data_IF_145006120767
#
_entry.id   IF_145006120767
#
_cell.length_a   1.000
_cell.length_b   1.000
_cell.length_c   1.000
_cell.angle_alpha   90.00
_cell.angle_beta   90.00
_cell.angle_gamma   90.00
#
_symmetry.space_group_name_H-M   'P 1'
#
loop_
_entity.id
_entity.type
_entity.pdbx_description
1 polymer ?
#
# COMPACT_ATOMS: atom_id res chain seq x y z
N UNK A 1 8.35 -7.75 0.99
CA UNK A 1 8.02 -8.47 2.02
C UNK A 1 8.02 -9.67 2.27
N UNK A 2 8.72 -10.79 2.62
CA UNK A 2 9.21 -11.90 2.42
C UNK A 2 7.90 -12.55 3.53
N UNK A 3 7.57 -13.12 3.22
CA UNK A 3 6.08 -14.16 3.84
C UNK A 3 6.87 -15.82 3.33
N UNK A 4 7.49 -16.27 4.59
CA UNK A 4 7.89 -17.67 4.83
C UNK A 4 7.18 -18.30 4.97
N UNK A 5 6.04 -18.80 4.43
CA UNK A 5 5.16 -19.61 4.82
C UNK A 5 5.69 -21.08 3.88
N UNK A 6 5.35 -22.42 4.76
CA UNK A 6 6.20 -23.38 4.54
C UNK A 6 5.87 -23.84 3.18
N UNK A 7 5.14 -23.58 2.35
CA UNK A 7 4.09 -24.03 1.10
C UNK A 7 4.29 -22.89 -0.10
N UNK A 8 4.27 -21.57 0.35
CA UNK A 8 4.72 -20.48 -0.92
C UNK A 8 5.38 -19.40 -0.17
N UNK A 9 6.65 -19.20 -0.91
CA UNK A 9 7.27 -18.03 -1.07
C UNK A 9 7.22 -16.64 -1.84
N UNK A 10 6.75 -15.94 -1.55
CA UNK A 10 6.01 -14.49 -2.53
C UNK A 10 7.63 -13.53 -2.08
N UNK A 11 7.78 -12.44 -3.37
CA UNK A 11 8.60 -11.53 -2.73
C UNK A 11 7.96 -10.19 -3.38
N UNK A 12 7.85 -8.79 -2.79
CA UNK A 12 6.73 -8.05 -3.67
C UNK A 12 7.52 -6.21 -3.60
N UNK A 13 8.07 -5.94 -4.38
CA UNK A 13 8.49 -4.73 -4.50
C UNK A 13 7.53 -3.94 -5.19
N UNK A 14 7.60 -2.82 -4.67
CA UNK A 14 6.37 -1.31 -5.03
C UNK A 14 7.41 -0.43 -5.10
N UNK A 15 6.98 0.66 -6.18
CA UNK A 15 7.54 1.93 -5.92
C UNK A 15 6.65 3.04 -6.79
N UNK A 16 6.69 3.98 -6.41
CA UNK A 16 5.48 5.37 -7.11
C UNK A 16 6.23 6.69 -6.63
N UNK A 17 5.52 7.29 -7.27
CA UNK A 17 5.47 9.19 -7.03
C UNK A 17 3.83 9.26 -7.05
N UNK A 18 4.02 10.66 -6.35
CA UNK A 18 2.58 11.15 -6.19
C UNK A 18 2.82 12.69 -6.03
N UNK A 19 1.82 13.10 -6.61
CA UNK A 19 2.08 14.81 -7.05
C UNK A 19 1.19 15.38 -7.07
N UNK A 20 0.82 16.09 -5.74
CA UNK A 20 -0.75 17.43 -5.34
C UNK A 20 -0.61 18.41 -5.27
N UNK A 21 -1.11 18.98 -5.16
CA UNK A 21 -1.60 20.22 -4.97
C UNK A 21 -3.02 20.85 -4.15
N UNK A 22 -2.64 21.36 -2.77
CA UNK A 22 -3.90 21.48 -2.05
C UNK A 22 -4.19 23.42 -1.75
N UNK A 23 -5.07 23.96 -1.33
CA UNK A 23 -5.34 25.07 -0.79
C UNK A 23 -6.33 25.30 0.08
N UNK A 24 -5.90 26.27 1.14
CA UNK A 24 -6.66 26.73 2.48
C UNK A 24 -7.84 27.50 2.17
N UNK A 25 -9.48 26.99 2.77
CA UNK A 25 -10.89 27.39 2.51
C UNK A 25 -10.77 28.06 3.65
N UNK A 26 -10.13 28.09 4.93
CA UNK A 26 -10.30 28.74 5.75
C UNK A 26 -8.83 28.63 6.48
N UNK A 27 -8.61 29.23 7.77
CA UNK A 27 -7.24 29.22 8.74
C UNK A 27 -7.44 27.52 9.54
N UNK A 28 -8.48 26.83 9.49
CA UNK A 28 -8.63 25.22 9.71
C UNK A 28 -9.03 24.77 9.09
N UNK A 29 -9.07 24.76 7.15
CA UNK A 29 -9.50 23.80 6.46
C UNK A 29 -8.49 23.88 5.51
N UNK A 30 -7.66 22.83 4.80
CA UNK A 30 -7.13 22.46 4.09
C UNK A 30 -7.91 21.65 2.67
N UNK A 31 -8.24 21.93 1.30
CA UNK A 31 -8.45 20.68 0.71
C UNK A 31 -7.14 20.39 0.07
N UNK A 32 -6.99 19.67 -0.89
CA UNK A 32 -6.19 18.66 -2.10
C UNK A 32 -6.70 17.89 -3.36
N UNK A 33 -6.08 18.27 -4.39
CA UNK A 33 -6.00 17.08 -4.96
C UNK A 33 -4.58 16.42 -5.44
N UNK A 34 -4.79 14.90 -5.54
CA UNK A 34 -3.36 14.17 -5.91
C UNK A 34 -3.54 13.47 -7.41
N UNK A 35 -2.12 13.55 -7.95
CA UNK A 35 -1.77 11.98 -9.06
C UNK A 35 -1.00 11.41 -8.59
N UNK A 36 -1.32 10.01 -8.79
CA UNK A 36 -0.28 9.12 -8.52
C UNK A 36 -0.03 8.03 -9.78
N UNK A 37 1.38 7.50 -9.36
CA UNK A 37 1.79 6.29 -10.90
C UNK A 37 2.60 5.83 -10.00
N UNK A 38 2.00 4.19 -10.01
CA UNK A 38 2.86 3.46 -8.83
C UNK A 38 3.01 1.69 -9.96
N UNK A 39 4.05 1.33 -9.76
CA UNK A 39 4.10 0.25 -9.99
C UNK A 39 4.57 -0.76 -9.01
N UNK A 40 4.24 -2.56 -9.62
CA UNK A 40 4.61 -3.23 -8.21
C UNK A 40 5.31 -4.66 -8.93
N UNK A 41 6.26 -5.48 -8.51
CA UNK A 41 6.77 -6.40 -9.05
C UNK A 41 6.53 -7.57 -7.81
N UNK A 42 5.71 -8.62 -8.12
CA UNK A 42 5.71 -9.72 -7.34
C UNK A 42 6.02 -10.63 -7.98
N UNK A 43 6.72 -11.72 -7.11
CA UNK A 43 7.05 -12.71 -7.82
C UNK A 43 6.35 -13.98 -6.61
N UNK A 44 6.36 -14.89 -7.15
CA UNK A 44 5.98 -15.76 -6.36
C UNK A 44 6.42 -17.41 -6.55
N UNK A 45 7.67 -17.78 -5.40
CA UNK A 45 8.65 -18.66 -5.80
C UNK A 45 7.72 -20.25 -5.13
N UNK A 46 7.94 -21.70 -5.43
CA UNK A 46 7.32 -22.46 -5.34
C UNK A 46 8.11 -23.44 -4.94
N UNK A 47 7.68 -24.25 -3.61
CA UNK A 47 8.44 -25.52 -3.57
C UNK A 47 8.42 -26.46 -4.58
N UNK A 48 9.50 -27.58 -4.28
CA UNK A 48 9.66 -28.57 -5.29
C UNK A 48 9.10 -28.98 -6.23
N UNK A 49 7.66 -28.83 -6.12
CA UNK A 49 6.75 -29.50 -7.00
C UNK A 49 5.30 -28.61 -7.46
N UNK A 50 5.29 -27.60 -7.04
CA UNK A 50 4.56 -26.35 -7.78
C UNK A 50 5.20 -25.09 -8.23
N UNK A 51 4.44 -24.86 -9.33
CA UNK A 51 4.72 -23.49 -9.93
C UNK A 51 5.29 -21.98 -9.45
N UNK A 52 5.70 -21.40 -10.19
CA UNK A 52 6.08 -20.22 -9.75
C UNK A 52 5.02 -19.15 -10.31
N UNK A 53 4.76 -17.70 -10.17
CA UNK A 53 4.05 -16.91 -10.11
C UNK A 53 4.85 -15.70 -10.70
N UNK A 54 4.25 -14.76 -11.56
CA UNK A 54 4.86 -13.39 -11.02
C UNK A 54 3.46 -12.30 -11.76
N UNK A 55 3.38 -10.84 -11.04
CA UNK A 55 2.64 -10.28 -11.31
C UNK A 55 3.19 -8.97 -11.90
N UNK A 56 3.01 -8.16 -12.79
CA UNK A 56 4.07 -6.79 -12.75
C UNK A 56 3.79 -5.43 -13.34
N UNK A 57 2.25 -5.15 -12.64
CA UNK A 57 1.44 -4.03 -12.82
C UNK A 57 2.36 -2.64 -12.78
N UNK A 58 1.67 -1.85 -13.17
CA UNK A 58 1.71 -0.38 -13.30
C UNK A 58 0.57 0.31 -13.52
N UNK A 59 0.79 1.29 -12.79
CA UNK A 59 -1.20 2.38 -12.58
C UNK A 59 -0.94 3.39 -12.42
N UNK A 60 -2.17 4.58 -12.81
CA UNK A 60 -2.11 5.82 -12.61
C UNK A 60 -3.37 6.13 -11.94
N UNK A 61 -3.07 6.87 -11.08
CA UNK A 61 -4.64 6.96 -9.99
C UNK A 61 -4.67 8.48 -9.77
N UNK A 62 -5.40 9.08 -8.93
CA UNK A 62 -5.74 10.53 -8.31
C UNK A 62 -6.61 9.87 -6.82
N UNK A 63 -6.33 10.92 -6.64
CA UNK A 63 -7.91 11.26 -5.67
C UNK A 63 -7.81 13.22 -4.45
N UNK A 64 -8.61 12.84 -3.84
CA UNK A 64 -8.83 14.01 -2.95
C UNK A 64 -8.19 13.94 -1.77
N UNK A 65 -7.53 15.21 -0.67
CA UNK A 65 -7.31 15.36 0.56
C UNK A 65 -8.23 15.87 1.20
N UNK A 66 -8.68 16.10 2.36
CA UNK A 66 -9.06 17.26 3.30
C UNK A 66 -8.35 17.24 4.15
N UNK A 67 -8.02 18.21 5.09
CA UNK A 67 -7.45 18.30 6.68
C UNK A 67 -8.13 19.72 7.44
N UNK A 68 -8.13 19.35 8.36
CA UNK A 68 -9.09 20.10 9.37
C UNK A 68 -8.01 20.50 10.70
N UNK A 69 -7.93 21.89 11.18
CA UNK A 69 -6.62 21.86 12.36
C UNK A 69 -7.21 23.12 13.22
N UNK A 70 -7.03 22.26 14.56
CA UNK A 70 -7.76 23.12 15.94
C UNK A 70 -6.01 23.31 16.29
N UNK A 71 -5.91 24.36 17.56
CA UNK A 71 -4.64 24.33 17.92
C UNK A 71 -4.33 23.42 18.57
N UNK A 72 -4.79 22.19 19.41
CA UNK A 72 -4.01 20.90 19.91
C UNK A 72 -4.77 19.85 19.05
N UNK A 73 -4.97 19.86 17.71
CA UNK A 73 -6.21 18.41 17.12
C UNK A 73 -5.70 18.73 15.40
N UNK A 74 -5.41 17.72 15.05
CA UNK A 74 -6.26 17.89 13.56
C UNK A 74 -6.80 16.68 13.24
N UNK A 75 -7.60 16.61 12.17
CA UNK A 75 -8.43 15.61 11.82
C UNK A 75 -7.88 15.79 9.86
N UNK A 76 -6.98 14.32 9.20
CA UNK A 76 -6.71 14.51 8.02
C UNK A 76 -6.74 13.34 7.61
N UNK A 77 -8.03 13.81 5.75
CA UNK A 77 -8.57 12.40 5.24
C UNK A 77 -8.59 12.50 4.07
N UNK A 78 -7.91 11.16 3.49
CA UNK A 78 -7.85 11.01 2.12
C UNK A 78 -8.89 10.05 1.54
N UNK A 79 -9.20 10.24 -0.29
CA UNK A 79 -9.26 9.10 -0.82
C UNK A 79 -9.39 9.31 -2.11
N UNK A 80 -8.95 8.24 -2.60
CA UNK A 80 -8.21 7.90 -3.83
C UNK A 80 -8.53 6.42 -4.85
N UNK A 81 -8.15 6.42 -6.34
CA UNK A 81 -8.48 5.19 -6.71
C UNK A 81 -7.30 5.24 -7.92
N UNK A 82 -7.04 4.24 -8.05
CA UNK A 82 -5.71 3.54 -9.17
C UNK A 82 -5.89 2.21 -10.11
N UNK A 83 -5.71 2.44 -11.10
CA UNK A 83 -5.96 1.26 -12.18
C UNK A 83 -4.83 0.99 -12.45
N UNK A 84 -4.36 -0.41 -11.99
CA UNK A 84 -3.33 -0.87 -12.61
C UNK A 84 -3.51 -2.24 -13.29
N UNK A 85 -2.29 -2.19 -14.28
CA UNK A 85 -2.34 -3.04 -15.33
C UNK A 85 -1.12 -3.62 -15.52
N UNK A 86 -0.96 -5.37 -15.71
CA UNK A 86 0.61 -5.82 -15.84
C UNK A 86 -0.01 -7.38 -16.00
N UNK A 87 1.49 -7.71 -17.08
CA UNK A 87 1.56 -9.42 -17.13
C UNK A 87 1.72 -10.10 -15.71
N UNK A 88 0.82 -11.16 -16.13
CA UNK A 88 0.70 -12.65 -14.75
C UNK A 88 1.17 -13.10 -15.70
N UNK A 89 2.28 -14.01 -14.68
CA UNK A 89 2.61 -14.86 -15.56
C UNK A 89 2.70 -16.55 -14.23
N UNK A 90 1.65 -17.70 -14.72
CA UNK A 90 1.94 -18.28 -14.00
C UNK A 90 2.45 -19.65 -14.63
N UNK A 91 3.66 -20.49 -13.82
CA UNK A 91 4.60 -21.71 -14.46
C UNK A 91 3.84 -22.58 -13.47
N UNK A 92 3.72 -23.97 -14.64
CA UNK A 92 3.10 -25.05 -14.36
C UNK A 92 4.97 -25.95 -14.15
N UNK A 93 4.63 -26.96 -13.18
CA UNK A 93 6.11 -27.92 -13.27
C UNK A 93 5.88 -28.95 -12.46
N UNK A 94 5.38 -30.01 -13.54
CA UNK A 94 4.99 -31.64 -12.66
C UNK A 94 6.28 -32.37 -13.14
N UNK A 95 7.60 -32.27 -12.65
CA UNK A 95 8.74 -32.89 -12.86
C UNK A 95 9.52 -32.65 -13.72
N UNK A 96 9.89 -33.50 -14.87
CA UNK A 96 10.24 -33.60 -16.01
C UNK A 96 9.25 -33.55 -17.05
N UNK A 97 8.43 -33.63 -16.85
CA UNK A 97 7.16 -33.98 -17.96
C UNK A 97 6.25 -33.45 -18.41
N UNK A 98 6.57 -32.28 -17.54
CA UNK A 98 5.66 -30.91 -18.00
C UNK A 98 6.59 -29.63 -17.46
N UNK A 99 6.99 -28.71 -18.16
CA UNK A 99 7.45 -27.22 -17.48
C UNK A 99 6.77 -25.99 -18.71
N UNK A 100 5.94 -25.59 -17.93
CA UNK A 100 4.83 -24.70 -18.94
C UNK A 100 4.45 -22.94 -18.47
N UNK A 101 4.39 -22.23 -18.93
CA UNK A 101 4.17 -20.85 -18.93
C UNK A 101 2.95 -20.24 -19.24
N UNK A 102 2.05 -20.20 -18.35
CA UNK A 102 0.75 -19.44 -19.17
C UNK A 102 0.57 -17.60 -18.68
N UNK A 103 0.29 -17.21 -19.65
CA UNK A 103 0.34 -15.37 -19.24
C UNK A 103 -1.02 -15.12 -20.13
N UNK A 104 -1.08 -14.20 -18.99
CA UNK A 104 -2.31 -13.14 -19.30
C UNK A 104 -1.82 -11.64 -18.70
N UNK A 105 -2.88 -10.74 -19.40
CA UNK A 105 -2.94 -9.47 -18.77
C UNK A 105 -3.88 -9.43 -17.43
N UNK A 106 -3.39 -8.81 -16.27
CA UNK A 106 -4.26 -8.75 -15.14
C UNK A 106 -4.34 -7.03 -14.90
N UNK A 107 -5.59 -6.67 -14.91
CA UNK A 107 -6.11 -5.41 -14.57
C UNK A 107 -6.55 -5.38 -12.87
N UNK A 108 -6.52 -4.45 -11.96
CA UNK A 108 -7.24 -4.41 -10.86
C UNK A 108 -7.23 -2.55 -10.73
N UNK A 109 -8.86 -2.45 -10.29
CA UNK A 109 -8.72 -1.34 -9.73
C UNK A 109 -8.75 -1.24 -7.91
N UNK A 110 -7.46 -0.32 -7.81
CA UNK A 110 -7.75 -0.05 -6.22
C UNK A 110 -8.35 1.28 -6.12
N UNK A 111 -9.10 1.23 -4.83
CA UNK A 111 -9.66 2.77 -3.89
C UNK A 111 -8.55 2.54 -2.73
N UNK A 112 -8.62 3.79 -2.45
CA UNK A 112 -7.69 3.79 -1.06
C UNK A 112 -8.69 4.80 -0.27
N UNK A 113 -8.68 4.42 1.40
CA UNK A 113 -9.84 5.70 2.06
C UNK A 113 -8.57 5.74 2.88
N UNK A 114 -8.30 6.76 3.50
CA UNK A 114 -7.56 6.83 4.51
C UNK A 114 -8.20 8.50 5.63
N UNK A 115 -8.25 7.79 7.24
CA UNK A 115 -8.26 8.69 8.40
C UNK A 115 -7.62 9.04 9.38
N UNK A 116 -6.70 10.00 9.32
CA UNK A 116 -5.86 10.13 10.40
C UNK A 116 -6.38 11.59 11.35
N UNK A 117 -6.49 10.72 12.75
CA UNK A 117 -6.14 11.88 13.79
C UNK A 117 -4.98 12.14 14.61
N UNK A 118 -4.85 13.25 15.24
CA UNK A 118 -3.81 13.81 16.20
C UNK A 118 -3.78 14.39 16.77
N UNK A 119 -2.68 14.93 18.03
CA UNK A 119 -3.41 15.64 19.27
C UNK A 119 -1.57 16.26 19.31
N UNK A 120 -0.92 17.12 18.68
CA UNK A 120 0.41 17.71 19.06
C UNK A 120 0.44 18.24 20.63
N UNK A 121 1.01 17.93 21.52
CA UNK A 121 1.53 18.36 22.83
C UNK A 121 2.92 19.19 22.69
N UNK A 122 2.90 20.04 23.09
CA UNK A 122 4.41 20.74 23.25
C UNK A 122 5.01 20.73 24.67
N UNK A 123 6.18 19.83 24.88
CA UNK A 123 7.04 19.56 26.01
C UNK A 123 8.23 19.71 26.29
N UNK A 124 8.54 21.17 26.92
CA UNK A 124 9.95 21.49 26.97
C UNK A 124 10.46 22.06 25.26
N UNK A 125 11.49 21.39 24.61
CA UNK A 125 11.62 21.07 23.17
C UNK A 125 11.56 19.97 22.80
N UNK A 126 10.54 19.22 22.53
CA UNK A 126 9.95 18.02 22.10
C UNK A 126 8.16 18.43 22.18
N UNK A 127 7.87 17.98 21.01
CA UNK A 127 6.18 17.81 20.25
C UNK A 127 6.00 16.24 20.74
N UNK A 128 4.96 15.56 21.59
CA UNK A 128 4.48 14.72 21.67
C UNK A 128 3.18 14.47 20.74
N UNK A 129 2.64 13.80 19.95
CA UNK A 129 1.65 13.63 19.24
C UNK A 129 1.16 12.39 18.85
N UNK A 130 0.42 12.26 20.01
CA UNK A 130 -0.66 10.94 20.03
C UNK A 130 -1.48 11.03 19.18
N UNK A 131 -1.38 9.70 17.86
CA UNK A 131 -2.13 9.49 16.95
C UNK A 131 -2.70 8.13 16.50
N UNK A 132 -4.13 8.39 15.44
CA UNK A 132 -4.69 7.56 15.18
C UNK A 132 -4.85 7.60 13.75
N UNK A 133 -4.69 6.27 13.03
CA UNK A 133 -5.00 6.08 11.61
C UNK A 133 -5.59 5.10 11.52
N UNK A 134 -7.00 5.34 10.28
CA UNK A 134 -7.48 4.16 9.69
C UNK A 134 -7.13 4.20 8.23
N UNK A 135 -6.75 3.02 7.49
CA UNK A 135 -6.76 3.06 6.03
C UNK A 135 -7.48 1.91 5.90
N UNK A 136 -8.59 2.28 5.02
CA UNK A 136 -8.78 1.33 4.03
C UNK A 136 -9.01 1.06 2.36
N UNK A 137 -8.45 -0.02 2.11
CA UNK A 137 -8.11 -0.48 0.96
C UNK A 137 -9.18 -1.36 0.12
N UNK A 138 -9.79 -1.36 -0.96
CA UNK A 138 -10.48 -2.08 -1.63
C UNK A 138 -9.74 -2.17 -3.19
N UNK A 139 -9.91 -3.72 -3.55
CA UNK A 139 -9.14 -3.89 -4.86
C UNK A 139 -10.10 -4.70 -5.36
N UNK A 140 -10.47 -4.54 -6.74
CA UNK A 140 -11.37 -4.82 -8.04
C UNK A 140 -10.27 -5.35 -9.24
N UNK A 141 -10.36 -6.81 -8.94
CA UNK A 141 -9.46 -8.09 -10.11
C UNK A 141 -10.47 -7.68 -11.38
N UNK A 142 -10.28 -7.40 -12.27
CA UNK A 142 -10.92 -8.02 -13.33
C UNK A 142 -10.53 -9.50 -13.93
N UNK A 143 -11.99 -10.20 -14.70
CA UNK A 143 -11.72 -11.19 -15.12
C UNK A 143 -10.72 -11.82 -16.48
N UNK A 144 -9.67 -12.63 -16.13
CA UNK A 144 -9.09 -12.44 -17.10
C UNK A 144 -8.79 -14.13 -17.66
N UNK A 145 -8.10 -14.06 -18.67
CA UNK A 145 -8.28 -15.77 -19.47
C UNK A 145 -6.55 -15.88 -19.86
N UNK A 146 -6.19 -16.83 -19.00
CA UNK A 146 -4.77 -17.36 -19.59
C UNK A 146 -4.01 -17.59 -21.19
N UNK A 147 -3.24 -17.75 -21.68
CA UNK A 147 -2.52 -18.24 -22.75
C UNK A 147 -1.50 -19.33 -22.35
N UNK A 148 -1.12 -19.90 -23.13
CA UNK A 148 -0.21 -20.85 -23.26
C UNK A 148 0.00 -21.99 -23.90
N UNK A 149 0.90 -22.98 -24.24
CA UNK A 149 0.69 -23.86 -25.74
C UNK A 149 -0.35 -24.92 -25.25
N UNK A 150 0.17 -25.95 -23.75
CA UNK A 150 -1.50 -26.60 -23.44
C UNK A 150 -2.84 -25.91 -22.65
N UNK A 151 -3.41 -25.50 -23.73
CA UNK A 151 -4.41 -24.75 -23.69
C UNK A 151 -5.80 -25.46 -22.12
N UNK A 152 -5.78 -27.15 -21.99
CA UNK A 152 -6.18 -27.30 -21.78
C UNK A 152 -5.88 -26.96 -20.11
N UNK A 153 -4.43 -26.52 -19.34
CA UNK A 153 -3.95 -26.35 -18.14
C UNK A 153 -4.30 -24.56 -17.83
N UNK A 154 -5.05 -24.05 -19.20
CA UNK A 154 -4.65 -22.76 -18.96
C UNK A 154 -6.50 -22.96 -18.33
N UNK A 155 -6.27 -21.41 -17.17
CA UNK A 155 -6.96 -20.79 -16.40
C UNK A 155 -7.92 -19.43 -17.06
N UNK A 156 -9.04 -19.19 -16.92
CA UNK A 156 -9.99 -18.54 -16.40
C UNK A 156 -10.30 -17.79 -15.08
N UNK A 157 -9.91 -16.77 -14.75
CA UNK A 157 -10.52 -16.25 -13.41
C UNK A 157 -10.84 -15.14 -13.40
N UNK A 158 -11.88 -15.69 -12.53
CA UNK A 158 -13.41 -14.36 -12.92
C UNK A 158 -13.32 -13.37 -12.13
N UNK A 159 -13.98 -12.15 -12.31
CA UNK A 159 -13.61 -11.53 -11.60
C UNK A 159 -13.76 -11.62 -9.91
N UNK A 160 -12.94 -10.43 -9.29
CA UNK A 160 -12.69 -10.87 -7.46
C UNK A 160 -12.74 -9.58 -6.81
N UNK A 161 -13.10 -9.56 -6.04
CA UNK A 161 -12.82 -8.11 -4.88
C UNK A 161 -12.40 -8.34 -4.02
N UNK A 162 -11.50 -7.84 -3.20
CA UNK A 162 -11.15 -7.81 -1.85
C UNK A 162 -10.63 -6.63 -1.02
N UNK A 163 -10.82 -6.56 0.23
CA UNK A 163 -10.75 -5.46 1.26
C UNK A 163 -10.05 -5.63 2.46
N UNK A 164 -9.26 -4.59 2.51
CA UNK A 164 -8.57 -4.59 4.04
C UNK A 164 -8.45 -3.20 4.68
N UNK A 165 -8.46 -3.16 6.02
CA UNK A 165 -8.50 -2.14 6.70
C UNK A 165 -7.64 -2.52 7.77
N UNK A 166 -6.17 -1.12 7.91
CA UNK A 166 -5.30 -1.65 8.39
C UNK A 166 -5.37 -0.34 9.56
N UNK A 167 -5.56 -0.22 10.96
CA UNK A 167 -5.15 0.40 12.05
C UNK A 167 -4.10 0.72 12.62
N UNK A 168 -3.43 2.00 13.19
CA UNK A 168 -2.73 2.18 13.84
C UNK A 168 -3.04 3.32 14.87
N UNK A 169 -2.64 2.64 16.35
CA UNK A 169 -2.68 3.74 17.27
C UNK A 169 -1.26 4.02 18.19
N UNK A 170 -0.52 5.31 18.30
CA UNK A 170 0.55 5.81 19.03
C UNK A 170 1.04 6.91 19.42
N UNK A 171 2.24 7.00 19.22
CA UNK A 171 2.72 8.34 19.07
C UNK A 171 3.72 8.58 18.00
N UNK A 172 3.92 9.95 18.09
CA UNK A 172 4.75 10.27 17.02
C UNK A 172 5.37 11.32 17.90
N UNK A 173 6.95 11.28 17.95
CA UNK A 173 7.99 12.13 19.00
C UNK A 173 8.74 12.72 18.22
N UNK A 174 8.92 14.36 18.06
CA UNK A 174 9.68 15.42 17.33
C UNK A 174 10.27 15.98 17.89
N UNK A 175 11.12 16.89 17.00
CA UNK A 175 11.99 17.96 17.76
C UNK A 175 12.55 19.14 17.32
N UNK A 176 11.59 19.89 16.88
CA UNK A 176 11.99 21.11 16.35
C UNK A 176 13.54 22.03 16.65
N UNK A 177 14.29 21.90 16.04
CA UNK A 177 15.68 22.48 15.90
C UNK A 177 15.69 23.99 15.19
N UNK A 178 15.97 25.00 15.19
CA UNK A 178 16.03 25.94 14.57
C UNK A 178 17.59 26.39 13.59
N UNK A 179 17.50 26.08 12.85
CA UNK A 179 19.12 26.30 12.13
C UNK A 179 18.96 27.70 11.60
N UNK A 180 19.46 29.00 12.55
CA UNK A 180 19.59 30.37 11.87
C UNK A 180 18.10 31.32 11.74
N UNK A 181 17.83 32.03 10.94
CA UNK A 181 16.51 32.25 11.05
C UNK A 181 15.64 32.14 9.97
N UNK A 182 15.91 30.90 9.44
CA UNK A 182 15.17 30.79 8.63
C UNK A 182 15.09 29.28 7.64
N UNK A 183 15.25 28.54 9.15
CA UNK A 183 15.56 26.89 8.77
C UNK A 183 15.12 26.14 9.66
N UNK A 184 14.29 25.15 9.61
CA UNK A 184 13.71 24.39 10.34
C UNK A 184 14.28 23.07 10.35
N UNK A 185 15.10 22.30 11.03
CA UNK A 185 14.87 20.80 11.05
C UNK A 185 14.24 19.81 11.84
N UNK A 186 13.76 19.34 11.58
CA UNK A 186 12.46 18.23 12.83
C UNK A 186 13.17 17.12 12.44
N UNK A 187 13.92 16.55 13.12
CA UNK A 187 14.22 14.96 13.60
C UNK A 187 13.06 14.21 14.28
N UNK A 188 12.54 13.14 13.97
CA UNK A 188 11.08 12.52 14.09
C UNK A 188 11.27 10.87 14.18
N UNK A 189 9.91 10.64 15.13
CA UNK A 189 10.54 9.12 15.38
C UNK A 189 8.46 8.80 16.08
N UNK A 190 8.06 8.00 15.18
CA UNK A 190 6.95 6.94 15.20
C UNK A 190 6.95 5.76 16.06
N UNK A 191 5.99 5.71 16.88
CA UNK A 191 5.64 4.13 17.44
C UNK A 191 4.18 3.83 17.64
N UNK A 192 3.92 2.99 17.05
CA UNK A 192 2.45 2.86 17.05
C UNK A 192 2.02 0.84 16.98
N UNK A 193 1.14 0.80 17.89
CA UNK A 193 0.12 -0.61 17.65
C UNK A 193 -0.25 -0.61 15.99
N UNK A 194 -0.35 -1.30 15.75
CA UNK A 194 -0.77 -1.66 13.82
C UNK A 194 -2.14 -2.93 14.35
N UNK A 195 -2.75 -2.96 13.29
CA UNK A 195 -3.72 -4.02 13.25
C UNK A 195 -4.28 -4.25 11.90
N UNK A 196 -4.13 -5.28 11.23
CA UNK A 196 -4.65 -5.45 10.17
C UNK A 196 -6.22 -6.25 10.38
N UNK A 197 -6.98 -5.40 9.90
CA UNK A 197 -8.22 -6.79 10.37
C UNK A 197 -9.20 -7.60 9.06
N UNK A 198 -9.21 -8.51 9.66
CA UNK A 198 -9.72 -9.58 8.33
C UNK A 198 -11.44 -9.09 7.77
N UNK A 199 -11.25 -8.17 6.96
CA UNK A 199 -12.68 -7.94 6.60
C UNK A 199 -12.96 -8.76 5.33
N UNK A 200 -12.34 -9.70 4.69
CA UNK A 200 -12.06 -10.45 3.51
C UNK A 200 -12.85 -11.64 3.96
N UNK A 201 -14.27 -11.81 3.40
CA UNK A 201 -14.70 -13.25 2.84
C UNK A 201 -14.74 -13.98 1.55
N UNK A 202 -14.15 -13.14 0.50
CA UNK A 202 -14.22 -13.80 -0.80
C UNK A 202 -13.41 -15.13 -0.98
N UNK A 203 -13.64 -15.30 -2.11
CA UNK A 203 -12.93 -16.55 -2.90
C UNK A 203 -12.60 -16.48 -4.08
N UNK A 204 -11.47 -16.59 -4.80
CA UNK A 204 -11.07 -16.17 -6.07
C UNK A 204 -11.76 -17.84 -7.16
N UNK A 205 -12.54 -16.99 -8.12
CA UNK A 205 -13.09 -18.16 -8.72
C UNK A 205 -12.08 -18.48 -9.88
N UNK A 206 -11.97 -19.78 -10.38
CA UNK A 206 -10.85 -19.97 -11.48
C UNK A 206 -12.23 -21.66 -12.24
N UNK A 207 -11.80 -20.96 -13.64
CA UNK A 207 -12.58 -22.55 -14.15
C UNK A 207 -11.05 -22.90 -15.54
N UNK A 208 -11.50 -24.34 -16.14
CA UNK A 208 -10.68 -24.21 -16.99
C UNK A 208 -10.70 -23.55 -18.55
N UNK A 209 -10.10 -22.09 -19.13
CA UNK A 209 -10.54 -21.78 -20.26
C UNK A 209 -10.42 -22.24 -21.39
N UNK A 210 -10.55 -23.37 -21.68
CA UNK A 210 -10.74 -24.23 -22.98
C UNK A 210 -10.64 -25.97 -22.36
N UNK A 211 -12.13 -25.94 -22.38
CA UNK A 211 -12.89 -26.83 -21.93
C UNK A 211 -13.87 -27.18 -23.53
N UNK A 212 -13.53 -28.32 -23.82
CA UNK A 212 -14.92 -29.11 -24.59
C UNK A 212 -15.56 -29.62 -24.08
N UNK A 213 -15.56 -30.26 -22.76
CA UNK A 213 -16.55 -31.06 -22.05
C UNK A 213 -17.59 -30.01 -21.32
N UNK A 214 -19.08 -30.25 -21.77
CA UNK A 214 -19.95 -29.84 -21.48
C UNK A 214 -20.15 -29.02 -19.99
N UNK A 215 -19.23 -29.76 -18.76
CA UNK A 215 -19.02 -29.59 -17.47
C UNK A 215 -17.72 -29.39 -17.30
N UNK A 216 -17.45 -27.92 -17.23
CA UNK A 216 -15.97 -27.24 -17.24
C UNK A 216 -15.38 -27.39 -15.59
N UNK A 217 -14.67 -27.80 -15.32
CA UNK A 217 -13.89 -28.37 -13.68
C UNK A 217 -13.87 -26.77 -12.98
N UNK A 218 -14.65 -26.40 -12.52
CA UNK A 218 -14.26 -25.10 -11.48
C UNK A 218 -13.48 -25.42 -10.25
N UNK A 219 -12.84 -24.18 -9.73
CA UNK A 219 -12.28 -24.47 -8.47
C UNK A 219 -12.34 -23.09 -7.77
N UNK A 220 -12.48 -23.04 -6.70
CA UNK A 220 -12.67 -21.92 -5.56
C UNK A 220 -11.43 -21.90 -4.82
N UNK A 221 -10.48 -20.72 -4.56
CA UNK A 221 -9.92 -20.28 -3.57
C UNK A 221 -10.05 -19.44 -2.67
N UNK A 222 -10.41 -19.87 -1.20
CA UNK A 222 -10.88 -19.29 -0.30
C UNK A 222 -10.17 -18.02 0.19
N UNK A 223 -10.22 -16.79 0.24
CA UNK A 223 -9.53 -15.89 1.20
C UNK A 223 -8.69 -16.30 3.31
N UNK A 224 -7.81 -16.56 2.91
CA UNK A 224 -7.65 -16.93 4.34
C UNK A 224 -7.02 -15.88 5.42
N UNK A 225 -7.46 -14.37 5.14
CA UNK A 225 -6.88 -13.50 5.96
C UNK A 225 -7.61 -13.70 7.10
N UNK A 226 -6.20 -13.89 8.07
CA UNK A 226 -6.40 -13.56 9.45
C UNK A 226 -5.82 -12.10 9.49
N UNK A 227 -6.79 -11.69 11.11
CA UNK A 227 -6.84 -10.58 11.78
C UNK A 227 -5.25 -10.79 11.97
N UNK A 228 -4.36 -9.34 11.91
CA UNK A 228 -3.33 -9.65 12.37
C UNK A 228 -2.85 -8.54 12.70
N UNK A 229 -1.89 -8.27 14.34
CA UNK A 229 -1.29 -7.44 14.90
C UNK A 229 0.33 -7.11 14.94
N UNK A 230 0.51 -6.00 15.45
CA UNK A 230 1.92 -5.62 14.54
C UNK A 230 2.45 -4.40 15.50
N UNK A 231 3.66 -3.87 15.35
CA UNK A 231 4.22 -2.93 15.74
C UNK A 231 4.84 -2.26 14.37
N UNK A 232 4.32 -0.74 14.57
CA UNK A 232 4.93 -0.04 13.72
C UNK A 232 5.94 0.88 14.03
N UNK A 233 7.60 1.09 13.49
CA UNK A 233 8.64 1.86 14.33
C UNK A 233 8.82 2.81 12.97
N UNK A 234 8.72 4.07 12.95
CA UNK A 234 9.01 5.10 11.81
C UNK A 234 10.46 6.03 12.46
N UNK A 235 11.08 6.66 11.93
CA UNK A 235 12.21 7.46 11.45
C UNK A 235 12.10 8.06 10.27
N UNK A 236 12.06 9.90 10.65
CA UNK A 236 12.14 10.50 9.89
C UNK A 236 13.04 12.08 10.10
N UNK A 237 13.14 12.68 9.18
CA UNK A 237 13.74 14.09 8.76
C UNK A 237 12.81 15.26 8.23
N UNK A 238 12.48 15.75 8.68
CA UNK A 238 11.59 17.03 8.07
C UNK A 238 12.53 18.12 7.95
N UNK A 239 12.99 19.05 7.31
CA UNK A 239 13.63 20.07 6.83
C UNK A 239 12.88 21.38 5.97
N UNK A 240 13.02 22.14 6.46
CA UNK A 240 11.68 23.38 6.02
C UNK A 240 12.55 24.76 5.84
N UNK A 241 12.88 25.29 4.77
CA UNK A 241 13.51 26.55 4.38
C UNK A 241 12.55 27.25 4.17
N UNK A 242 12.65 28.82 4.81
CA UNK A 242 11.45 29.91 4.67
C UNK A 242 11.96 31.05 3.91
N UNK A 243 11.82 31.02 2.92
CA UNK A 243 12.12 32.42 1.79
C UNK A 243 11.53 33.59 2.43
N UNK A 244 10.16 33.49 2.90
CA UNK A 244 9.43 34.75 3.33
C UNK A 244 8.17 34.02 4.58
N UNK A 245 7.93 35.11 5.25
CA UNK A 245 6.74 34.20 6.15
C UNK A 245 5.63 33.94 5.50
N UNK A 246 5.16 33.51 4.22
CA UNK A 246 4.13 33.03 3.42
C UNK A 246 4.84 32.04 2.51
N UNK A 247 6.31 31.93 2.07
CA UNK A 247 6.67 30.88 1.20
C UNK A 247 7.61 30.33 1.86
N UNK A 248 7.62 28.64 1.79
CA UNK A 248 8.67 27.92 2.41
C UNK A 248 8.63 26.56 1.69
N UNK A 249 9.94 26.01 1.25
CA UNK A 249 10.42 24.62 0.75
C UNK A 249 10.40 23.19 2.09
N UNK A 250 9.59 22.96 1.86
CA UNK A 250 9.75 21.52 2.74
C UNK A 250 10.41 20.36 2.12
N UNK A 251 11.00 19.74 2.77
CA UNK A 251 11.74 18.04 2.20
C UNK A 251 11.23 17.43 3.91
N UNK A 252 11.20 16.38 2.93
CA UNK A 252 10.89 15.39 4.01
C UNK A 252 11.39 14.14 3.48
N UNK A 253 12.21 13.28 4.54
CA UNK A 253 12.48 11.50 5.04
C UNK A 253 11.93 11.21 5.30
N UNK A 254 11.67 9.61 5.35
CA UNK A 254 11.16 8.68 6.06
C UNK A 254 11.50 7.55 6.21
N UNK A 255 11.92 6.75 7.15
CA UNK A 255 12.19 5.07 7.06
C UNK A 255 11.26 4.37 8.35
N UNK A 256 11.08 2.87 7.75
CA UNK A 256 10.35 2.36 9.06
C UNK A 256 10.17 0.52 8.75
N UNK A 257 9.52 0.22 9.59
CA UNK A 257 9.31 -0.92 9.30
C UNK A 257 7.80 -0.93 10.17
N UNK A 258 6.83 -2.23 9.42
CA UNK A 258 5.61 -2.82 9.76
C UNK A 258 6.22 -4.12 10.22
N UNK A 259 6.17 -4.88 12.08
CA UNK A 259 7.02 -5.63 12.88
C UNK A 259 5.58 -6.65 12.98
N UNK A 260 4.97 -7.59 12.67
CA UNK A 260 4.18 -8.67 12.82
C UNK A 260 3.79 -9.77 14.02
N UNK A 261 3.09 -10.05 14.34
CA UNK A 261 3.19 -10.56 15.44
C UNK A 261 3.80 -12.31 14.81
N UNK A 262 3.27 -12.98 13.64
CA UNK A 262 4.12 -13.84 13.14
C UNK A 262 5.50 -14.02 12.67
N UNK A 263 6.09 -12.69 12.97
CA UNK A 263 7.56 -12.49 12.88
C UNK A 263 7.76 -11.97 11.47
N UNK A 264 7.03 -11.80 10.74
CA UNK A 264 7.09 -11.10 9.35
C UNK A 264 7.58 -9.62 9.40
N UNK A 265 8.30 -9.31 8.46
CA UNK A 265 8.50 -7.34 8.00
C UNK A 265 8.44 -6.95 7.22
N UNK A 266 7.91 -6.00 7.13
CA UNK A 266 7.50 -4.68 5.85
C UNK A 266 8.37 -3.49 5.95
N UNK A 267 9.03 -3.59 5.40
CA UNK A 267 10.14 -2.34 5.14
C UNK A 267 9.65 -1.32 4.08
N UNK A 268 9.88 0.03 4.37
CA UNK A 268 9.12 1.03 4.03
C UNK A 268 9.74 2.73 3.64
N UNK A 269 9.89 3.30 2.92
CA UNK A 269 11.15 4.13 2.81
C UNK A 269 10.21 4.89 2.07
N UNK A 270 9.91 6.47 2.46
CA UNK A 270 9.28 7.62 1.27
C UNK A 270 10.20 8.93 1.84
N UNK A 271 10.03 9.53 0.98
CA UNK A 271 10.70 11.24 0.73
C UNK A 271 10.06 11.98 -0.65
N UNK A 272 9.92 13.34 0.24
CA UNK A 272 9.64 14.43 -0.82
C UNK A 272 10.19 15.65 -0.71
N UNK A 273 8.94 16.58 -1.59
CA UNK A 273 9.21 17.47 -1.60
C UNK A 273 8.07 18.95 -1.64
N UNK A 274 7.85 19.65 -0.88
CA UNK A 274 6.43 20.91 -0.71
C UNK A 274 6.90 21.65 -0.80
N UNK A 275 6.70 22.71 -2.24
CA UNK A 275 6.75 23.96 -1.82
C UNK A 275 5.51 24.85 -1.76
N UNK A 276 5.44 25.68 -0.83
CA UNK A 276 4.48 26.65 0.13
C UNK A 276 4.01 28.05 -0.91
N UNK A 277 3.21 28.34 -1.49
CA UNK A 277 3.47 29.93 -1.57
C UNK A 277 2.16 30.74 -1.15
#
# INVERSE_FOLDING_TARGET
>A
VYYQDVYNNFYSTHGGVVVGVDTSLSDNIQLGLFGNYGNINLQQYSGLYTGSGSWNPSGFGGGVMASYWEDNFYLQGLFGATAFSGDNKRRVKLGTVLDETYTATKATTSYVGALRAGAPIAWGGLIIEPQATAIWNHNQDASYTESGRFRALALKLHAFSDHFLETTLGAKFAWPIKQGNRNLLVPNFKVAWLADWDTNNGSVKFERAYSRLARTATGEIPSNQETQNGVLVEGGLDYSIFQNPTSAWKLYAKGGAKIWADANTDWRASGGVTFQF
#
